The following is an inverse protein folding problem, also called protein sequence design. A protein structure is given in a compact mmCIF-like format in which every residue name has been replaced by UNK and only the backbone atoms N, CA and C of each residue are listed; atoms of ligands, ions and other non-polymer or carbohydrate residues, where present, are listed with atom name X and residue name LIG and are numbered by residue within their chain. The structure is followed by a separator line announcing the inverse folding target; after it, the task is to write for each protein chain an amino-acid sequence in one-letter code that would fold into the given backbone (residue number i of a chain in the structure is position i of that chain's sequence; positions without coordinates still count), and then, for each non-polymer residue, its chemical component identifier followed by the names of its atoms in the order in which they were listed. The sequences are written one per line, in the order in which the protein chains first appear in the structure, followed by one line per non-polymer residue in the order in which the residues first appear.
data_IF_995274603698
#
_entry.id   IF_995274603698
#
_cell.length_a   1.000
_cell.length_b   1.000
_cell.length_c   1.000
_cell.angle_alpha   90.00
_cell.angle_beta   90.00
_cell.angle_gamma   90.00
#
_symmetry.space_group_name_H-M   'P 1'
#
loop_
_entity.id
_entity.type
_entity.pdbx_description
1 polymer ?
#
# COMPACT_ATOMS: atom_id res chain seq x y z
N UNK A 1 -12.23 12.19 2.17
CA UNK A 1 -11.40 12.49 1.50
C UNK A 1 -11.65 10.78 0.84
N UNK A 2 -11.97 10.46 -0.56
CA UNK A 2 -12.11 9.05 -1.24
C UNK A 2 -10.09 9.02 -1.29
N UNK A 3 -9.56 8.31 -0.59
CA UNK A 3 -8.35 7.62 -1.16
C UNK A 3 -8.17 6.66 -2.33
N UNK A 4 -6.95 6.08 -2.52
CA UNK A 4 -6.38 5.30 -3.40
C UNK A 4 -7.25 3.93 -3.36
N UNK A 5 -7.74 3.33 -2.59
CA UNK A 5 -7.83 1.90 -1.97
C UNK A 5 -9.44 2.17 -2.57
N UNK A 6 -10.38 3.27 -1.99
CA UNK A 6 -11.75 3.37 -2.51
C UNK A 6 -12.01 3.99 -3.80
N UNK A 7 -11.28 4.21 -4.64
CA UNK A 7 -11.36 4.30 -5.96
C UNK A 7 -10.58 3.16 -6.79
N UNK A 8 -10.06 2.48 -6.48
CA UNK A 8 -9.61 1.17 -6.68
C UNK A 8 -11.17 0.45 -6.64
N UNK A 9 -11.80 0.60 -5.93
CA UNK A 9 -13.01 -0.53 -5.53
C UNK A 9 -14.28 -0.17 -5.47
N UNK A 10 -14.34 1.22 -5.81
CA UNK A 10 -15.75 2.15 -6.37
C UNK A 10 -15.74 2.48 -7.50
N UNK A 11 -14.02 2.65 -7.90
CA UNK A 11 -14.20 3.29 -9.49
C UNK A 11 -13.20 2.76 -10.58
N UNK A 12 -12.81 1.77 -10.55
CA UNK A 12 -11.78 0.85 -10.84
C UNK A 12 -11.82 1.06 -12.79
N UNK A 13 -13.18 1.51 -13.32
CA UNK A 13 -13.27 2.24 -14.58
C UNK A 13 -12.25 3.08 -15.02
N UNK A 14 -12.07 3.95 -13.96
CA UNK A 14 -11.04 5.21 -14.40
C UNK A 14 -10.14 4.85 -13.48
N UNK A 15 -9.21 3.85 -12.70
CA UNK A 15 -7.92 3.96 -12.78
C UNK A 15 -6.76 3.46 -13.45
N UNK A 16 -5.91 4.33 -13.26
CA UNK A 16 -4.45 4.58 -14.06
C UNK A 16 -3.93 3.44 -13.27
N UNK A 17 -3.95 2.51 -14.19
CA UNK A 17 -3.13 1.39 -14.09
C UNK A 17 -1.35 1.31 -13.79
N UNK A 18 -0.95 2.64 -14.85
CA UNK A 18 0.56 3.31 -14.02
C UNK A 18 0.86 3.23 -13.07
N UNK A 19 -0.14 4.16 -12.43
CA UNK A 19 0.18 4.40 -10.79
C UNK A 19 -0.53 2.99 -10.12
N UNK A 20 -0.73 2.28 -10.44
CA UNK A 20 -1.17 0.95 -9.52
C UNK A 20 0.21 0.30 -9.73
N UNK A 21 0.98 0.00 -10.97
CA UNK A 21 2.05 -1.00 -11.11
C UNK A 21 2.95 -0.20 -10.68
N UNK A 22 3.19 1.04 -9.70
CA UNK A 22 4.38 2.02 -9.43
C UNK A 22 4.31 1.98 -8.25
N UNK A 23 2.90 2.16 -7.69
CA UNK A 23 2.89 1.68 -6.25
C UNK A 23 2.81 0.26 -5.84
N UNK A 24 2.87 -0.32 -6.38
CA UNK A 24 2.81 -1.79 -5.91
C UNK A 24 4.71 -2.48 -6.40
N UNK A 25 4.80 -1.68 -7.02
CA UNK A 25 6.19 -2.03 -7.28
C UNK A 25 7.70 -1.38 -7.23
N UNK A 26 6.91 0.13 -6.47
CA UNK A 26 8.23 1.08 -5.97
C UNK A 26 8.23 1.65 -4.68
N UNK A 27 6.88 1.41 -4.23
CA UNK A 27 6.02 2.61 -3.44
C UNK A 27 5.91 1.32 -1.91
N UNK A 28 4.81 0.17 -2.10
CA UNK A 28 4.72 -0.87 -1.16
C UNK A 28 5.57 -1.74 -0.49
N UNK A 29 6.56 -2.38 -1.47
CA UNK A 29 8.19 -2.82 -1.11
C UNK A 29 8.47 -2.25 0.00
N UNK A 30 8.85 -0.61 0.24
CA UNK A 30 9.33 -0.23 1.29
C UNK A 30 8.86 0.00 2.68
N UNK A 31 7.33 -0.66 2.54
CA UNK A 31 6.79 -0.99 4.12
C UNK A 31 6.87 -1.85 4.64
N UNK A 32 7.54 -3.09 4.13
CA UNK A 32 7.88 -3.76 4.13
C UNK A 32 8.96 -4.18 5.68
N UNK A 33 9.61 -3.65 5.89
CA UNK A 33 10.52 -3.20 7.06
C UNK A 33 10.31 -3.04 7.95
N UNK A 34 9.40 -1.55 7.51
CA UNK A 34 8.92 -0.97 8.81
C UNK A 34 7.97 -2.25 9.22
N UNK A 35 7.28 -2.85 8.69
CA UNK A 35 6.10 -3.64 9.60
C UNK A 35 6.65 -4.62 10.55
N UNK A 36 8.07 -5.48 9.67
CA UNK A 36 8.82 -6.05 10.24
C UNK A 36 9.40 -5.70 11.41
N UNK A 37 9.66 -4.55 11.40
CA UNK A 37 10.37 -3.77 12.71
C UNK A 37 8.90 -3.40 13.73
N UNK A 38 8.04 -3.40 13.20
CA UNK A 38 7.16 -3.17 14.64
C UNK A 38 6.63 -4.28 15.27
N UNK A 39 6.39 -5.78 14.53
CA UNK A 39 6.20 -6.85 14.46
C UNK A 39 6.80 -7.15 15.78
N UNK A 40 8.48 -7.14 15.51
CA UNK A 40 9.71 -7.29 16.76
C UNK A 40 9.13 -6.72 17.71
N UNK A 41 9.13 -5.16 17.34
CA UNK A 41 8.77 -4.11 18.85
C UNK A 41 7.46 -4.58 19.71
N UNK A 42 6.65 -5.38 18.96
CA UNK A 42 5.55 -6.02 19.73
C UNK A 42 5.64 -7.51 20.97
N UNK A 43 6.38 -8.17 19.83
CA UNK A 43 6.65 -9.68 20.59
C UNK A 43 7.92 -9.27 21.52
N UNK A 44 8.77 -7.98 21.62
CA UNK A 44 9.60 -7.95 22.81
C UNK A 44 9.14 -7.77 24.00
N UNK A 45 7.66 -7.26 23.90
CA UNK A 45 7.31 -7.17 24.57
C UNK A 45 5.76 -8.00 25.54
#
# INVERSE_FOLDING_TARGET
MAGMRDKVIHGYFGVDIKVVWDTVTKRIPGLKPLVEKMLEELEEK
#
